data_IF_220589962846
#
_entry.id   IF_220589962846
#
_cell.length_a   1.000
_cell.length_b   1.000
_cell.length_c   1.000
_cell.angle_alpha   90.00
_cell.angle_beta   90.00
_cell.angle_gamma   90.00
#
_symmetry.space_group_name_H-M   'P 1'
#
loop_
_entity.id
_entity.type
_entity.pdbx_description
1 polymer ?
#
# COMPACT_ATOMS: atom_id res chain seq x y z
N UNK A 1 -24.34 16.48 -3.07
CA UNK A 1 -23.01 14.95 -3.37
C UNK A 1 -22.79 13.83 -4.25
N UNK A 2 -24.30 13.64 -4.23
CA UNK A 2 -24.00 12.05 -4.88
C UNK A 2 -24.12 12.47 -6.28
N UNK A 3 -23.53 13.52 -7.15
CA UNK A 3 -23.28 13.71 -8.69
C UNK A 3 -21.90 14.46 -8.83
N UNK A 4 -21.40 14.81 -7.13
CA UNK A 4 -19.88 15.33 -7.71
C UNK A 4 -18.82 13.52 -7.52
N UNK A 5 -19.55 12.94 -6.64
CA UNK A 5 -18.88 11.55 -6.94
C UNK A 5 -19.38 10.57 -8.19
N UNK A 6 -20.25 11.10 -8.93
CA UNK A 6 -20.96 10.21 -10.25
C UNK A 6 -19.47 10.92 -11.08
N UNK A 7 -19.55 11.83 -11.06
CA UNK A 7 -18.49 12.55 -12.14
C UNK A 7 -17.08 12.55 -11.83
N UNK A 8 -16.68 12.28 -10.96
CA UNK A 8 -15.45 11.93 -10.34
C UNK A 8 -14.78 10.06 -10.65
N UNK A 9 -15.96 9.49 -10.66
CA UNK A 9 -16.04 7.71 -10.79
C UNK A 9 -15.84 7.53 -12.78
N UNK A 10 -17.01 8.86 -13.21
CA UNK A 10 -16.94 8.67 -14.84
C UNK A 10 -15.53 9.08 -15.28
N UNK A 11 -14.66 10.48 -14.36
CA UNK A 11 -14.22 10.84 -15.06
C UNK A 11 -12.75 9.98 -14.86
N UNK A 12 -12.68 9.34 -13.84
CA UNK A 12 -11.49 8.04 -13.81
C UNK A 12 -11.76 6.48 -15.26
N UNK A 13 -12.95 6.57 -14.90
CA UNK A 13 -12.76 5.03 -16.12
C UNK A 13 -12.73 5.98 -17.16
N UNK A 14 -12.45 7.00 -17.88
CA UNK A 14 -12.61 7.87 -19.12
C UNK A 14 -10.96 7.94 -19.15
N UNK A 15 -10.65 7.99 -18.21
CA UNK A 15 -8.92 8.02 -18.37
C UNK A 15 -8.36 6.33 -18.84
N UNK A 16 -9.00 5.55 -18.03
CA UNK A 16 -8.50 3.77 -18.34
C UNK A 16 -9.04 3.43 -19.73
N UNK A 17 -9.32 4.46 -20.66
CA UNK A 17 -9.91 4.29 -22.14
C UNK A 17 -8.84 5.20 -23.07
N UNK A 18 -7.79 5.26 -22.82
CA UNK A 18 -6.79 6.08 -23.46
C UNK A 18 -5.97 4.64 -23.79
N UNK A 19 -6.63 4.24 -25.30
CA UNK A 19 -6.18 3.02 -25.90
C UNK A 19 -4.52 3.32 -26.61
N UNK A 20 -3.59 3.45 -26.01
CA UNK A 20 -2.01 3.01 -26.30
C UNK A 20 -1.89 2.23 -25.50
N UNK A 21 -1.15 1.30 -26.69
CA UNK A 21 -1.05 -0.03 -26.33
C UNK A 21 0.43 -0.12 -25.15
N UNK A 22 -0.06 0.10 -23.66
CA UNK A 22 0.74 -0.04 -22.77
C UNK A 22 0.65 -1.88 -22.50
N UNK A 23 1.42 -2.17 -22.40
CA UNK A 23 1.14 -3.68 -22.21
C UNK A 23 1.17 -3.55 -20.63
N UNK A 24 0.19 -3.17 -19.99
CA UNK A 24 0.20 -3.13 -18.44
C UNK A 24 -0.14 -4.68 -17.85
N UNK A 25 0.18 -5.40 -17.10
CA UNK A 25 -0.16 -6.47 -16.28
C UNK A 25 -0.92 -6.48 -15.12
N UNK A 26 -2.01 -6.49 -15.24
CA UNK A 26 -2.83 -6.25 -13.99
C UNK A 26 -2.65 -7.82 -12.79
N UNK A 27 -2.80 -7.19 -11.56
CA UNK A 27 -2.48 -7.89 -10.46
C UNK A 27 -3.51 -8.22 -9.53
N UNK A 28 -3.60 -9.13 -8.51
CA UNK A 28 -4.42 -9.62 -7.74
C UNK A 28 -3.27 -9.98 -6.50
N UNK A 29 -3.18 -9.46 -5.36
CA UNK A 29 -2.52 -9.89 -4.68
C UNK A 29 -3.06 -9.78 -2.83
N UNK A 30 -2.11 -10.66 -2.19
CA UNK A 30 -2.06 -10.96 -0.75
C UNK A 30 -0.70 -10.47 -0.19
N UNK A 31 -1.11 -9.79 1.00
CA UNK A 31 0.13 -9.02 1.84
C UNK A 31 0.31 -9.00 3.07
N UNK A 32 1.03 -9.13 3.69
CA UNK A 32 1.32 -9.58 5.13
C UNK A 32 2.55 -8.75 5.35
N UNK A 33 2.23 -7.68 6.99
CA UNK A 33 3.30 -6.89 7.17
C UNK A 33 3.42 -7.06 8.52
N UNK A 34 4.91 -6.29 9.22
CA UNK A 34 5.07 -6.29 10.38
C UNK A 34 5.62 -4.82 10.59
N UNK A 35 4.47 -3.76 11.25
CA UNK A 35 4.31 -2.49 11.57
C UNK A 35 4.56 -2.09 13.26
N UNK A 36 4.89 -0.82 12.89
CA UNK A 36 5.09 0.19 14.32
C UNK A 36 3.99 0.85 13.67
N UNK A 37 3.73 1.01 15.23
CA UNK A 37 2.31 2.63 15.46
C UNK A 37 2.84 3.41 16.15
N UNK A 38 3.21 4.81 16.31
CA UNK A 38 3.94 5.55 16.85
C UNK A 38 2.34 6.29 17.06
N UNK A 39 1.88 6.21 18.61
CA UNK A 39 0.86 6.46 19.12
C UNK A 39 0.42 7.61 20.21
N UNK A 40 -0.38 8.41 20.47
CA UNK A 40 0.00 9.58 21.62
C UNK A 40 -1.48 9.01 22.46
N UNK A 41 -1.10 8.35 23.60
CA UNK A 41 -2.16 8.37 24.65
C UNK A 41 -3.33 9.58 24.71
N UNK A 42 -4.27 9.23 25.85
CA UNK A 42 -4.76 10.40 26.12
C UNK A 42 -3.78 11.65 27.36
N UNK A 43 -2.76 11.21 27.57
CA UNK A 43 -1.71 11.96 28.28
C UNK A 43 -1.00 12.55 27.89
N UNK A 44 -1.00 12.41 26.42
CA UNK A 44 0.26 12.76 25.21
C UNK A 44 1.68 12.15 25.27
N UNK A 45 1.66 11.18 26.32
CA UNK A 45 2.58 10.39 26.35
C UNK A 45 2.76 9.21 24.84
N UNK A 46 3.80 9.35 24.20
CA UNK A 46 4.05 8.30 23.12
C UNK A 46 4.23 6.95 23.39
N UNK A 47 3.52 6.16 22.62
CA UNK A 47 3.31 4.64 22.75
C UNK A 47 3.69 3.78 21.24
N UNK A 48 4.41 3.04 21.36
CA UNK A 48 4.77 2.33 20.02
C UNK A 48 4.12 1.40 20.29
N UNK A 49 3.68 0.72 19.37
CA UNK A 49 2.66 -0.60 19.66
C UNK A 49 3.45 -1.44 18.20
N UNK A 50 3.52 -2.59 18.36
CA UNK A 50 4.19 -3.48 17.10
C UNK A 50 3.04 -4.36 17.29
N UNK A 51 3.08 -4.91 15.71
CA UNK A 51 2.27 -6.27 14.93
C UNK A 51 1.70 -6.39 13.58
N UNK A 52 1.52 -7.72 14.11
CA UNK A 52 0.90 -8.07 12.36
C UNK A 52 -0.05 -7.28 11.53
N UNK A 53 0.13 -7.25 10.13
CA UNK A 53 -0.69 -6.58 9.71
C UNK A 53 -1.16 -7.44 8.51
N UNK A 54 -2.55 -7.52 7.84
CA UNK A 54 -2.62 -8.49 7.01
C UNK A 54 -3.39 -7.78 5.76
N UNK A 55 -3.02 -7.79 4.31
CA UNK A 55 -3.64 -6.96 3.18
C UNK A 55 -4.40 -7.73 2.36
N UNK A 56 -4.67 -7.54 1.36
CA UNK A 56 -5.56 -7.17 0.04
C UNK A 56 -4.86 -6.35 -0.97
N UNK A 57 -4.12 -6.53 -2.23
CA UNK A 57 -4.09 -5.37 -3.25
C UNK A 57 -3.89 -5.92 -4.54
N UNK A 58 -5.05 -4.90 -5.08
CA UNK A 58 -4.87 -4.74 -6.51
C UNK A 58 -4.43 -4.00 -6.80
N UNK A 59 -3.99 -4.35 -8.22
CA UNK A 59 -2.92 -3.18 -9.01
C UNK A 59 -2.63 -3.50 -10.73
N UNK A 60 -2.09 -2.76 -11.31
CA UNK A 60 -1.35 -2.75 -12.82
C UNK A 60 -0.12 -2.14 -12.62
N UNK A 61 0.93 -3.07 -13.38
CA UNK A 61 2.18 -2.94 -13.32
C UNK A 61 2.27 -2.62 -14.93
N UNK A 62 3.79 -2.00 -15.37
CA UNK A 62 4.49 -1.95 -16.45
C UNK A 62 6.15 -2.48 -16.14
N UNK A 63 6.69 -2.31 -17.42
CA UNK A 63 8.37 -1.92 -16.66
C UNK A 63 8.94 -0.98 -16.22
N UNK A 64 7.94 0.07 -15.89
CA UNK A 64 8.43 1.43 -15.05
C UNK A 64 8.29 1.29 -13.99
N UNK A 65 6.64 1.43 -14.52
CA UNK A 65 5.68 1.62 -12.59
C UNK A 65 4.69 0.89 -12.24
N UNK A 66 4.06 0.59 -11.17
CA UNK A 66 3.30 0.51 -10.57
C UNK A 66 2.06 1.01 -9.54
N UNK A 67 1.24 1.16 -10.31
CA UNK A 67 0.07 1.23 -9.28
C UNK A 67 -0.89 0.48 -8.57
N UNK A 68 -0.75 0.76 -6.86
CA UNK A 68 -1.47 -0.33 -6.35
C UNK A 68 -2.66 0.41 -5.10
N UNK A 69 -3.93 -0.61 -5.50
CA UNK A 69 -4.56 0.08 -4.03
C UNK A 69 -4.94 -1.10 -3.13
N UNK A 70 -4.52 -1.22 -2.17
CA UNK A 70 -4.57 -2.17 -0.77
C UNK A 70 -5.27 -1.80 0.05
N UNK A 71 -6.03 -2.55 1.02
CA UNK A 71 -5.94 -2.75 2.02
C UNK A 71 -5.85 -3.56 3.23
N UNK A 72 -5.72 -2.82 4.70
CA UNK A 72 -4.92 -3.60 5.41
C UNK A 72 -5.97 -3.72 6.50
N UNK A 73 -5.67 -4.61 7.16
CA UNK A 73 -6.34 -4.84 8.57
C UNK A 73 -4.86 -5.30 9.72
N UNK A 74 -5.22 -4.49 10.68
CA UNK A 74 -4.26 -4.56 12.17
C UNK A 74 -5.01 -4.53 13.54
N UNK A 75 -4.54 -6.03 14.00
CA UNK A 75 -5.34 -6.17 15.17
C UNK A 75 -4.33 -6.90 16.53
N UNK A 76 -4.13 -5.75 17.14
CA UNK A 76 -3.38 -6.75 18.70
C UNK A 76 -4.14 -5.73 19.65
N UNK A 77 -4.46 -6.76 20.69
CA UNK A 77 -5.15 -6.12 22.13
C UNK A 77 -6.29 -5.20 22.04
N UNK A 78 -6.39 -4.42 22.33
CA UNK A 78 -7.64 -3.33 22.20
C UNK A 78 -7.59 -2.81 21.08
N UNK A 79 -6.30 -2.40 20.36
CA UNK A 79 -5.97 -1.68 19.37
C UNK A 79 -6.47 -2.01 17.65
N UNK A 80 -7.29 -1.96 17.08
CA UNK A 80 -7.27 -2.18 15.34
C UNK A 80 -7.63 -0.76 14.91
N UNK A 81 -6.80 -1.30 13.71
CA UNK A 81 -6.81 -0.67 12.77
C UNK A 81 -7.49 -0.55 11.32
N UNK A 82 -7.95 -0.15 10.04
CA UNK A 82 -8.32 -0.50 9.15
C UNK A 82 -7.73 0.77 8.31
N UNK A 83 -6.71 0.20 7.15
CA UNK A 83 -6.37 1.18 6.01
C UNK A 83 -6.47 1.17 4.65
N UNK A 84 -6.64 1.61 3.90
CA UNK A 84 -6.66 1.66 2.31
C UNK A 84 -5.38 2.75 2.01
N UNK A 85 -4.76 2.00 0.95
CA UNK A 85 -3.17 3.04 0.14
C UNK A 85 -4.41 3.10 -0.78
N UNK A 86 -3.62 3.90 -1.81
CA UNK A 86 -3.59 3.84 -3.38
C UNK A 86 -1.81 4.42 -3.17
N UNK A 87 -1.19 3.61 -3.72
CA UNK A 87 0.60 3.80 -4.07
C UNK A 87 0.45 3.98 -5.57
N UNK A 88 1.79 4.75 -5.71
CA UNK A 88 2.22 4.40 -7.00
C UNK A 88 3.71 4.27 -7.17
N UNK A 89 4.25 3.54 -7.91
CA UNK A 89 5.91 3.43 -7.24
C UNK A 89 6.27 3.19 -8.69
N UNK A 90 7.44 3.69 -8.84
CA UNK A 90 8.62 3.46 -10.18
C UNK A 90 9.94 2.58 -9.66
N UNK A 91 9.92 2.25 -10.86
CA UNK A 91 10.86 0.62 -10.98
C UNK A 91 12.11 1.76 -10.87
N UNK A 92 13.35 1.61 -10.63
CA UNK A 92 14.83 2.40 -10.62
C UNK A 92 15.08 1.73 -11.18
N UNK A 93 15.43 0.53 -11.70
CA UNK A 93 15.91 -0.35 -12.54
C UNK A 93 15.08 -1.56 -13.00
N UNK A 94 14.71 -2.28 -14.39
CA UNK A 94 14.47 -2.78 -14.81
C UNK A 94 14.40 -4.03 -14.53
N UNK A 95 15.46 -4.03 -14.64
CA UNK A 95 16.64 -5.20 -14.02
C UNK A 95 18.00 -5.32 -13.18
N UNK A 96 17.87 -5.18 -12.10
CA UNK A 96 18.92 -4.67 -10.91
C UNK A 96 19.64 -6.03 -10.90
N UNK A 97 19.02 -7.18 -11.31
CA UNK A 97 19.93 -8.64 -11.40
C UNK A 97 18.95 -9.79 -11.92
N UNK A 98 19.08 -9.97 -12.92
CA UNK A 98 18.42 -10.88 -13.88
C UNK A 98 19.24 -12.70 -14.02
N UNK A 99 18.57 -13.40 -13.93
CA UNK A 99 19.10 -15.04 -14.14
C UNK A 99 18.05 -15.54 -15.10
N UNK A 100 18.70 -16.61 -15.68
CA UNK A 100 17.20 -17.26 -16.23
C UNK A 100 16.05 -17.20 -16.06
N UNK A 101 15.99 -17.04 -14.90
CA UNK A 101 14.30 -17.32 -13.95
C UNK A 101 13.73 -16.52 -13.41
N UNK A 102 14.59 -15.71 -12.50
CA UNK A 102 14.45 -14.48 -11.96
C UNK A 102 14.64 -12.97 -12.18
N UNK A 103 14.27 -11.91 -11.97
CA UNK A 103 14.34 -10.49 -12.46
C UNK A 103 13.81 -10.07 -11.36
N UNK A 104 14.92 -9.24 -10.80
CA UNK A 104 14.82 -8.01 -9.55
C UNK A 104 14.89 -6.92 -9.74
N UNK A 105 13.51 -6.27 -9.16
CA UNK A 105 13.34 -4.70 -9.64
C UNK A 105 13.36 -4.18 -8.22
N UNK A 106 14.37 -3.41 -7.86
CA UNK A 106 13.83 -2.18 -7.27
C UNK A 106 13.28 -0.92 -7.22
N UNK A 107 12.59 -0.31 -6.72
CA UNK A 107 11.29 0.22 -6.53
C UNK A 107 11.34 1.35 -5.25
N UNK A 108 10.97 2.55 -5.77
CA UNK A 108 10.75 3.68 -5.06
C UNK A 108 9.41 4.30 -5.36
N UNK A 109 8.53 4.92 -4.23
CA UNK A 109 7.38 5.33 -4.57
C UNK A 109 6.56 6.30 -3.62
N UNK A 110 5.73 6.77 -3.66
CA UNK A 110 4.74 7.44 -2.41
C UNK A 110 3.05 6.80 -2.61
N UNK A 111 2.68 6.77 -1.61
CA UNK A 111 1.70 6.75 -1.27
C UNK A 111 0.90 7.62 -0.65
N UNK A 112 -1.19 7.62 -1.09
CA UNK A 112 -1.87 8.13 -0.05
C UNK A 112 -2.81 7.40 0.41
N UNK A 113 -3.47 7.80 1.46
CA UNK A 113 -4.57 6.56 1.98
C UNK A 113 -5.43 6.88 3.02
N UNK A 114 -5.84 6.20 3.64
CA UNK A 114 -6.99 6.73 4.52
C UNK A 114 -7.10 5.20 5.69
N UNK A 115 -6.92 5.98 6.51
CA UNK A 115 -6.83 4.81 8.22
C UNK A 115 -7.85 5.62 8.88
N UNK A 116 -8.84 4.06 9.68
CA UNK A 116 -9.85 4.48 10.49
C UNK A 116 -9.03 3.72 11.99
N UNK A 117 -8.59 4.11 12.88
CA UNK A 117 -8.18 4.16 14.15
C UNK A 117 -9.90 3.50 15.35
N UNK A 118 -9.73 2.35 15.94
CA UNK A 118 -10.72 1.98 17.29
C UNK A 118 -9.60 1.77 18.02
N UNK A 119 -9.84 2.06 18.83
CA UNK A 119 -9.27 2.03 20.75
C UNK A 119 -10.01 1.96 21.59
N UNK A 120 -10.40 0.74 22.20
CA UNK A 120 -11.30 0.53 23.17
C UNK A 120 -13.03 1.61 23.43
N UNK A 121 -12.72 2.63 23.26
CA UNK A 121 -14.20 3.55 23.63
C UNK A 121 -13.50 4.90 22.22
N UNK A 122 -13.20 5.06 21.58
CA UNK A 122 -12.55 6.36 21.05
C UNK A 122 -11.87 5.47 19.66
N UNK A 123 -13.11 6.57 18.34
CA UNK A 123 -13.11 5.96 16.82
C UNK A 123 -12.43 7.21 16.39
N UNK A 124 -11.05 7.26 15.52
CA UNK A 124 -10.98 8.09 14.89
C UNK A 124 -10.40 7.94 13.85
N UNK A 125 -10.20 8.92 12.75
CA UNK A 125 -9.68 8.59 11.11
C UNK A 125 -9.83 9.57 10.53
N UNK A 126 -8.37 9.61 9.28
CA UNK A 126 -7.70 10.69 9.17
C UNK A 126 -7.01 10.03 7.57
N UNK A 127 -6.81 11.23 7.49
CA UNK A 127 -5.58 10.75 5.64
C UNK A 127 -4.14 10.21 6.45
N UNK A 128 -3.78 9.52 5.69
CA UNK A 128 -2.18 9.19 5.94
C UNK A 128 -1.91 8.96 4.24
N UNK A 129 -0.17 9.54 3.95
CA UNK A 129 0.60 9.73 3.65
C UNK A 129 2.01 9.64 3.38
N UNK A 130 2.52 9.18 2.69
CA UNK A 130 4.10 8.79 3.04
C UNK A 130 4.76 8.25 1.43
N UNK A 131 5.96 7.49 1.97
CA UNK A 131 6.64 7.32 0.92
C UNK A 131 7.09 5.20 1.16
N UNK A 132 7.22 4.85 0.02
CA UNK A 132 7.95 3.04 0.31
C UNK A 132 8.74 3.18 -0.60
N UNK A 133 9.34 2.32 -0.05
CA UNK A 133 10.46 1.37 -1.15
C UNK A 133 10.70 -0.23 -0.83
N UNK A 134 11.41 -0.62 -1.90
CA UNK A 134 11.13 -2.10 -1.81
C UNK A 134 12.25 -2.77 -2.39
N UNK A 135 11.97 -4.23 -3.24
CA UNK A 135 12.06 -5.11 -4.48
C UNK A 135 11.39 -6.03 -4.85
N UNK A 136 10.98 -5.97 -5.80
CA UNK A 136 10.01 -6.48 -6.56
C UNK A 136 10.90 -7.97 -7.45
N UNK A 137 10.42 -9.05 -7.28
CA UNK A 137 10.91 -9.94 -8.07
C UNK A 137 9.63 -10.81 -8.57
N UNK A 138 9.89 -11.41 -9.66
CA UNK A 138 8.86 -12.36 -10.84
C UNK A 138 9.88 -13.67 -10.47
N UNK A 139 8.83 -14.38 -10.42
CA UNK A 139 9.42 -15.87 -9.65
C UNK A 139 9.13 -17.05 -10.96
N UNK A 140 7.84 -17.00 -10.93
CA UNK A 140 6.84 -17.17 -12.20
C UNK A 140 6.30 -16.46 -13.41
N UNK A 141 5.84 -16.31 -14.52
CA UNK A 141 5.22 -15.71 -15.80
C UNK A 141 4.38 -14.74 -14.74
N UNK A 142 3.60 -15.63 -13.82
CA UNK A 142 2.39 -15.44 -13.10
C UNK A 142 2.18 -15.16 -11.98
N UNK A 143 3.49 -15.11 -11.03
CA UNK A 143 3.68 -14.48 -9.96
C UNK A 143 4.65 -14.07 -9.39
N UNK A 144 4.52 -12.67 -9.14
CA UNK A 144 5.41 -11.76 -8.37
C UNK A 144 5.70 -11.85 -6.97
N UNK A 145 6.59 -11.56 -6.07
CA UNK A 145 6.90 -11.26 -4.78
C UNK A 145 7.35 -9.95 -4.71
N UNK A 146 6.72 -9.17 -3.28
CA UNK A 146 7.49 -8.10 -3.60
C UNK A 146 7.66 -7.92 -1.47
N UNK A 147 9.10 -7.22 -1.44
CA UNK A 147 9.32 -6.94 -0.13
C UNK A 147 9.45 -5.41 -0.42
N UNK A 148 8.81 -5.03 0.79
CA UNK A 148 9.14 -3.74 1.22
C UNK A 148 9.16 -3.18 2.28
N UNK A 149 9.63 -1.69 2.56
CA UNK A 149 9.35 -0.89 3.94
C UNK A 149 8.30 0.42 3.30
N UNK A 150 7.26 0.61 4.11
CA UNK A 150 6.39 1.84 4.28
C UNK A 150 6.21 2.18 5.41
N UNK A 151 6.49 4.04 4.97
CA UNK A 151 6.66 4.88 5.82
C UNK A 151 5.42 5.91 5.68
N UNK A 152 4.27 5.78 6.29
CA UNK A 152 3.29 6.71 6.34
C UNK A 152 3.40 7.71 7.88
N UNK A 153 2.96 9.00 7.64
CA UNK A 153 2.74 10.29 8.36
C UNK A 153 0.85 10.24 8.70
N UNK A 154 0.50 10.05 9.40
CA UNK A 154 -0.76 10.38 9.66
C UNK A 154 -1.38 12.19 10.12
N UNK A 155 -2.56 12.38 9.39
CA UNK A 155 -3.22 13.60 10.13
C UNK A 155 -4.52 13.49 11.33
N UNK A 156 -4.33 12.09 11.44
CA UNK A 156 -5.07 11.76 13.20
C UNK A 156 -3.80 12.48 14.63
N UNK A 157 -5.40 13.08 14.61
CA UNK A 157 -4.48 13.59 16.10
C UNK A 157 -3.70 12.42 17.47
N UNK A 158 -4.37 10.98 17.60
CA UNK A 158 -3.60 10.03 18.10
C UNK A 158 -2.38 9.34 17.34
N UNK A 159 -2.46 9.09 16.03
CA UNK A 159 -1.35 8.18 15.46
C UNK A 159 -0.47 9.64 14.79
N UNK A 160 0.77 9.25 14.83
CA UNK A 160 1.94 10.33 14.27
C UNK A 160 2.59 9.77 12.97
N UNK A 161 2.63 8.25 13.14
CA UNK A 161 3.45 7.80 12.14
C UNK A 161 3.04 6.31 12.08
N UNK A 162 3.06 5.71 10.66
CA UNK A 162 3.03 4.37 10.93
C UNK A 162 4.27 3.45 9.89
N UNK A 163 5.22 2.81 9.87
CA UNK A 163 6.14 1.95 9.49
C UNK A 163 6.04 0.75 9.23
N UNK A 164 5.93 0.06 8.24
CA UNK A 164 6.26 -0.85 8.29
C UNK A 164 7.13 -2.03 7.20
N UNK A 165 7.24 -3.20 7.73
CA UNK A 165 8.57 -4.03 6.79
C UNK A 165 6.75 -4.78 5.70
N UNK A 166 6.73 -5.28 4.72
CA UNK A 166 5.70 -5.64 3.61
C UNK A 166 6.28 -6.47 3.06
N UNK A 167 5.62 -8.14 2.90
CA UNK A 167 5.91 -8.94 2.32
C UNK A 167 4.47 -8.96 1.28
N UNK A 168 4.36 -9.47 0.20
CA UNK A 168 3.50 -9.73 -0.94
C UNK A 168 3.66 -10.46 -1.79
N UNK A 169 2.73 -11.49 -1.69
CA UNK A 169 2.69 -12.39 -3.28
C UNK A 169 1.71 -12.13 -4.53
N UNK A 170 2.04 -11.56 -5.44
CA UNK A 170 1.03 -11.13 -6.75
C UNK A 170 0.61 -12.25 -7.67
N UNK A 171 -0.17 -12.09 -8.16
CA UNK A 171 -0.81 -13.33 -9.22
C UNK A 171 -1.28 -12.15 -10.37
N UNK A 172 -0.53 -12.09 -11.74
CA UNK A 172 -0.71 -11.68 -12.59
C UNK A 172 -1.47 -11.96 -13.75
N UNK A 173 -2.26 -11.01 -14.37
CA UNK A 173 -3.25 -11.97 -15.53
C UNK A 173 -3.47 -10.54 -16.15
#
# INVERSE_FOLDING_TARGET
MFNKILFTIITISSLISAEETFSSERFLGIEAGYGTVSSKNVIDVKEENKGVEFGFRIGAQNEEWTTTVSGHLFNKNSQKYFRTILAFDRFIWTSMYETDRVIFKPYLGGHIGWLKYNDDNIEDNGLIYGAQAGLAWNVLKEVDFDLGYRYSFSDIKRVDDIGSVVFAVNYLY
#
